data_IF_483629747886
#
_entry.id   IF_483629747886
#
_cell.length_a   1.000
_cell.length_b   1.000
_cell.length_c   1.000
_cell.angle_alpha   90.00
_cell.angle_beta   90.00
_cell.angle_gamma   90.00
#
_symmetry.space_group_name_H-M   'P 1'
#
loop_
_entity.id
_entity.type
_entity.pdbx_description
1 polymer ?
#
# COMPACT_ATOMS: atom_id res chain seq x y z
N UNK A 1 -2.14 -4.76 -2.62
CA UNK A 1 -1.22 -6.04 -1.64
C UNK A 1 -0.10 -5.27 -1.35
N UNK A 2 0.72 -4.83 -1.84
CA UNK A 2 2.29 -4.13 -0.75
C UNK A 2 1.52 -3.40 -0.08
N UNK A 3 1.14 -2.34 -0.15
CA UNK A 3 0.76 -1.61 0.72
C UNK A 3 0.00 -1.66 2.11
N UNK A 4 -0.73 -2.81 1.83
CA UNK A 4 -1.25 -3.63 2.74
C UNK A 4 -0.25 -4.61 3.82
N UNK A 5 0.62 -5.23 3.02
CA UNK A 5 1.44 -6.20 3.79
C UNK A 5 2.64 -5.18 4.71
N UNK A 6 2.83 -3.61 4.22
CA UNK A 6 2.98 -2.58 4.61
C UNK A 6 2.70 -2.20 6.06
N UNK A 7 1.50 -1.99 5.76
CA UNK A 7 0.39 -1.53 7.32
C UNK A 7 0.93 -2.59 8.17
N UNK A 8 0.43 -3.68 7.65
CA UNK A 8 0.28 -5.18 8.59
C UNK A 8 1.84 -5.39 9.15
N UNK A 9 2.72 -5.18 8.23
CA UNK A 9 4.48 -4.82 9.51
C UNK A 9 4.47 -3.87 10.14
N UNK A 10 3.88 -2.63 9.89
CA UNK A 10 3.75 -1.54 11.13
C UNK A 10 2.88 -2.00 12.37
N UNK A 11 2.03 -2.46 11.79
CA UNK A 11 1.29 -2.72 13.33
C UNK A 11 1.42 -3.79 13.98
N UNK A 12 2.56 -4.60 13.43
CA UNK A 12 3.41 -5.47 14.18
C UNK A 12 4.23 -5.05 15.36
N UNK A 13 4.76 -3.31 15.69
CA UNK A 13 5.03 -2.73 16.26
C UNK A 13 3.68 -1.85 17.48
N UNK A 14 2.96 -2.11 17.39
CA UNK A 14 1.63 -1.63 17.98
C UNK A 14 1.46 -2.83 18.97
N UNK A 15 1.24 -2.59 19.91
CA UNK A 15 0.84 -3.67 21.12
C UNK A 15 -0.97 -3.92 21.32
N UNK A 16 -1.04 -4.31 19.97
CA UNK A 16 -2.61 -4.30 19.56
C UNK A 16 -2.54 -5.90 20.45
N UNK A 17 -3.56 -6.20 21.79
CA UNK A 17 -3.66 -7.35 21.85
C UNK A 17 -4.45 -8.41 21.06
N UNK A 18 -4.73 -8.72 19.97
CA UNK A 18 -6.33 -8.91 19.39
C UNK A 18 -5.48 -9.21 17.30
N UNK A 19 -5.25 -10.55 17.10
CA UNK A 19 -5.01 -10.61 15.52
C UNK A 19 -5.85 -9.47 15.21
N UNK A 20 -7.28 -9.79 15.38
CA UNK A 20 -8.57 -9.74 14.88
C UNK A 20 -9.06 -8.08 14.15
N UNK A 21 -8.65 -7.21 15.97
CA UNK A 21 -8.47 -6.41 15.92
C UNK A 21 -7.41 -5.70 14.85
N UNK A 22 -6.29 -5.94 15.10
CA UNK A 22 -5.12 -5.91 14.35
C UNK A 22 -5.55 -5.44 12.68
N UNK A 23 -5.96 -6.83 12.27
CA UNK A 23 -6.52 -7.27 10.93
C UNK A 23 -7.30 -6.04 10.50
N UNK A 24 -8.31 -6.02 11.24
CA UNK A 24 -9.41 -4.64 11.07
C UNK A 24 -8.91 -3.23 10.77
N UNK A 25 -7.56 -2.95 11.44
CA UNK A 25 -7.66 -1.96 11.31
C UNK A 25 -6.49 -1.53 10.24
N UNK A 26 -5.47 -2.67 10.04
CA UNK A 26 -4.82 -2.62 8.66
C UNK A 26 -5.47 -3.03 7.64
N UNK A 27 -6.54 -3.65 7.81
CA UNK A 27 -7.59 -2.95 6.48
C UNK A 27 -7.66 -2.12 6.03
N UNK A 28 -8.77 -1.67 7.09
CA UNK A 28 -9.57 -0.28 6.76
C UNK A 28 -8.55 0.81 6.11
N UNK A 29 -7.39 1.26 7.01
CA UNK A 29 -6.08 2.08 6.38
C UNK A 29 -5.63 1.46 4.73
N UNK A 30 -5.44 0.03 4.75
CA UNK A 30 -4.45 -0.52 3.59
C UNK A 30 -5.92 0.17 2.41
N UNK A 31 -7.14 -0.56 2.44
CA UNK A 31 -7.85 -0.17 1.76
C UNK A 31 -8.66 1.36 1.30
N UNK A 32 -8.55 2.03 2.53
CA UNK A 32 -8.57 3.95 2.15
C UNK A 32 -7.58 4.26 1.29
N UNK A 33 -6.16 3.97 1.94
CA UNK A 33 -5.10 4.69 0.82
C UNK A 33 -5.40 3.99 -0.96
N UNK A 34 -5.93 2.72 -1.01
CA UNK A 34 -5.59 2.37 -2.37
C UNK A 34 -6.81 2.61 -2.79
N UNK A 35 -7.76 2.69 -2.46
CA UNK A 35 -9.15 3.25 -2.85
C UNK A 35 -9.42 4.88 -3.31
N UNK A 36 -8.22 5.76 -2.43
CA UNK A 36 -7.69 7.42 -3.29
C UNK A 36 -7.14 6.82 -4.35
N UNK A 37 -6.24 6.16 -4.29
CA UNK A 37 -4.99 5.81 -5.84
C UNK A 37 -5.81 5.81 -6.71
N UNK A 38 -6.48 4.66 -6.75
CA UNK A 38 -6.88 3.81 -7.64
C UNK A 38 -8.26 4.72 -8.47
N UNK A 39 -9.13 5.49 -7.27
CA UNK A 39 -9.73 6.00 -7.90
C UNK A 39 -9.27 7.61 -8.59
N UNK A 40 -8.34 8.16 -8.03
CA UNK A 40 -7.53 9.07 -8.79
C UNK A 40 -7.28 8.26 -10.04
N UNK A 41 -6.51 7.28 -10.31
CA UNK A 41 -6.42 6.80 -11.44
C UNK A 41 -7.48 6.65 -12.18
N UNK A 42 -8.52 6.16 -12.36
CA UNK A 42 -10.09 6.10 -12.70
C UNK A 42 -10.46 7.24 -13.36
N UNK A 43 -10.18 8.37 -12.45
CA UNK A 43 -10.67 10.05 -12.62
C UNK A 43 -9.50 10.57 -13.69
N UNK A 44 -8.48 10.36 -13.77
CA UNK A 44 -7.41 10.26 -15.01
C UNK A 44 -7.79 9.65 -16.14
N UNK A 45 -7.60 8.43 -16.55
CA UNK A 45 -9.04 7.67 -17.64
C UNK A 45 -9.72 8.52 -17.86
N UNK A 46 -10.74 8.53 -17.23
CA UNK A 46 -12.16 9.34 -17.63
C UNK A 46 -12.00 10.56 -17.73
N UNK A 47 -11.45 11.44 -17.49
CA UNK A 47 -10.96 12.61 -18.58
C UNK A 47 -10.64 12.57 -19.95
N UNK A 48 -10.36 10.97 -20.09
CA UNK A 48 -9.71 10.81 -21.60
C UNK A 48 -10.70 10.57 -22.60
N UNK A 49 -11.63 9.95 -21.61
CA UNK A 49 -13.18 9.14 -22.31
C UNK A 49 -14.17 10.63 -23.50
N UNK A 50 -13.64 12.09 -22.91
CA UNK A 50 -14.22 13.37 -23.41
C UNK A 50 -13.63 13.41 -24.35
N UNK A 51 -12.45 12.54 -25.14
CA UNK A 51 -12.35 13.38 -25.93
C UNK A 51 -12.69 12.56 -27.80
N UNK A 52 -12.81 13.21 -28.88
CA UNK A 52 -13.40 13.16 -29.68
C UNK A 52 -12.85 11.89 -30.84
N UNK A 53 -11.52 11.66 -30.13
CA UNK A 53 -10.76 10.57 -30.95
C UNK A 53 -10.80 8.93 -30.39
N UNK A 54 -12.08 8.15 -31.17
CA UNK A 54 -13.07 7.19 -31.02
C UNK A 54 -11.85 5.48 -30.34
N UNK A 55 -10.10 5.92 -30.52
CA UNK A 55 -9.79 4.60 -30.06
C UNK A 55 -9.21 5.38 -28.76
N UNK A 56 -8.97 6.50 -28.33
CA UNK A 56 -8.88 6.88 -27.13
C UNK A 56 -9.71 6.73 -26.37
N UNK A 57 -10.97 6.78 -26.44
CA UNK A 57 -12.27 6.92 -25.57
C UNK A 57 -12.39 5.27 -25.40
N UNK A 58 -12.32 4.67 -25.69
CA UNK A 58 -12.90 3.31 -26.13
C UNK A 58 -11.72 2.69 -25.51
N UNK A 59 -10.32 2.80 -25.07
CA UNK A 59 -9.57 2.60 -23.96
C UNK A 59 -9.13 3.05 -22.96
N UNK A 60 -9.30 4.28 -22.72
CA UNK A 60 -10.05 4.80 -21.54
C UNK A 60 -11.16 4.08 -20.90
N UNK A 61 -12.45 4.34 -21.50
CA UNK A 61 -13.60 3.38 -20.32
C UNK A 61 -13.03 1.95 -19.93
N UNK A 62 -12.41 1.33 -20.69
CA UNK A 62 -12.06 -0.60 -20.59
C UNK A 62 -11.12 -0.17 -19.50
N UNK A 63 -10.13 0.74 -19.51
CA UNK A 63 -8.53 1.02 -18.66
C UNK A 63 -9.77 1.32 -17.35
N UNK A 64 -10.39 2.04 -17.13
CA UNK A 64 -11.67 3.21 -15.80
C UNK A 64 -11.93 1.45 -15.43
N UNK A 65 -12.75 0.96 -16.09
CA UNK A 65 -12.82 -0.54 -15.47
C UNK A 65 -12.28 -1.68 -14.99
N UNK A 66 -11.15 -1.33 -15.67
CA UNK A 66 -10.05 -2.50 -15.07
C UNK A 66 -9.42 -2.03 -13.94
N UNK A 67 -9.18 -0.26 -13.61
CA UNK A 67 -8.91 0.02 -12.36
C UNK A 67 -9.95 -0.45 -11.30
N UNK A 68 -11.02 -0.11 -11.41
CA UNK A 68 -11.90 -0.79 -10.45
C UNK A 68 -11.74 -1.77 -10.21
N UNK A 69 -11.93 -2.65 -10.85
CA UNK A 69 -11.98 -4.06 -10.72
C UNK A 69 -10.55 -4.62 -10.08
N UNK A 70 -9.34 -4.19 -10.46
CA UNK A 70 -8.31 -4.54 -9.89
C UNK A 70 -8.22 -3.65 -8.43
N UNK A 71 -8.97 -2.90 -7.71
CA UNK A 71 -9.34 -2.51 -6.75
C UNK A 71 -10.16 -3.96 -5.91
N UNK A 72 -10.83 -3.88 -6.35
CA UNK A 72 -11.84 -5.11 -5.86
C UNK A 72 -11.09 -6.32 -5.93
N UNK A 73 -10.31 -6.70 -6.72
CA UNK A 73 -9.78 -7.72 -6.12
C UNK A 73 -8.71 -7.58 -5.64
N UNK A 74 -8.17 -7.15 -5.40
CA UNK A 74 -6.76 -6.47 -4.24
C UNK A 74 -7.48 -6.76 -3.14
N UNK A 75 -8.81 -5.90 -2.93
CA UNK A 75 -9.27 -5.88 -2.00
C UNK A 75 -9.78 -7.12 -0.70
N UNK A 76 -10.38 -7.75 -1.82
CA UNK A 76 -11.23 -9.23 -1.42
C UNK A 76 -9.94 -10.06 -1.24
N UNK A 77 -8.73 -10.40 -2.68
CA UNK A 77 -8.13 -11.65 -2.34
C UNK A 77 -7.26 -11.38 -0.94
N UNK A 78 -6.76 -10.48 -0.20
CA UNK A 78 -6.19 -10.56 0.80
C UNK A 78 -6.36 -11.22 2.10
N UNK A 79 -8.03 -9.98 2.47
CA UNK A 79 -8.47 -11.11 3.55
C UNK A 79 -8.83 -12.28 3.54
N UNK A 80 -9.48 -12.98 1.74
CA UNK A 80 -9.51 -13.96 1.70
C UNK A 80 -8.33 -15.11 1.94
N UNK A 81 -7.30 -14.90 1.52
CA UNK A 81 -6.05 -15.51 1.92
C UNK A 81 -5.58 -15.58 3.23
N UNK A 82 -5.87 -14.68 4.37
CA UNK A 82 -5.21 -14.45 5.61
C UNK A 82 -6.30 -15.37 6.50
N UNK A 83 -7.49 -15.39 5.86
CA UNK A 83 -9.15 -15.94 7.06
C UNK A 83 -8.52 -17.38 6.02
N UNK A 84 -8.23 -18.03 5.16
CA UNK A 84 -8.13 -19.22 4.86
C UNK A 84 -7.08 -19.76 5.81
N UNK A 85 -5.65 -18.97 5.37
CA UNK A 85 -4.67 -19.13 6.22
C UNK A 85 -4.96 -19.55 7.78
N UNK A 86 -5.71 -18.54 8.53
CA UNK A 86 -5.92 -18.75 10.32
C UNK A 86 -6.64 -19.94 10.34
N UNK A 87 -7.40 -20.09 9.41
CA UNK A 87 -8.35 -21.17 9.55
C UNK A 87 -8.06 -22.50 9.23
N UNK A 88 -7.30 -22.67 8.13
CA UNK A 88 -7.31 -24.19 7.89
C UNK A 88 -5.65 -24.50 7.79
N UNK A 89 -4.33 -23.51 7.96
CA UNK A 89 -3.86 -23.49 7.72
C UNK A 89 -2.93 -23.58 9.18
N UNK A 90 -3.45 -23.10 10.15
CA UNK A 90 -2.82 -23.14 11.79
C UNK A 90 -2.99 -24.97 12.54
N UNK A 91 -4.04 -25.64 11.52
CA UNK A 91 -4.18 -26.69 12.16
C UNK A 91 -3.37 -27.91 11.05
N UNK A 92 -2.85 -27.71 10.69
CA UNK A 92 -1.83 -28.75 9.38
C UNK A 92 -1.03 -29.56 10.35
N UNK A 93 -1.03 -30.86 10.00
CA UNK A 93 0.31 -31.58 11.08
C UNK A 93 1.56 -30.92 10.08
N UNK A 94 3.00 -31.65 10.90
CA UNK A 94 3.89 -31.02 10.51
C UNK A 94 5.00 -31.19 9.37
N UNK A 95 4.28 -31.66 8.64
CA UNK A 95 5.26 -31.46 7.13
C UNK A 95 4.87 -30.57 6.28
N UNK A 96 3.76 -29.93 6.75
CA UNK A 96 3.12 -28.90 5.70
C UNK A 96 3.68 -27.65 6.35
N UNK A 97 4.01 -27.60 7.57
CA UNK A 97 4.23 -26.13 8.70
C UNK A 97 5.30 -25.96 8.16
N UNK A 98 6.68 -26.60 7.37
CA UNK A 98 8.11 -26.17 6.51
C UNK A 98 7.63 -25.16 5.47
N UNK A 99 6.29 -25.60 4.79
CA UNK A 99 6.36 -24.61 3.32
C UNK A 99 5.36 -23.49 3.81
N UNK A 100 4.57 -23.74 4.50
CA UNK A 100 3.60 -22.68 5.74
C UNK A 100 3.53 -22.47 7.19
N UNK A 101 4.94 -21.96 7.52
CA UNK A 101 5.08 -22.00 8.79
C UNK A 101 4.40 -21.11 9.33
N UNK A 102 4.16 -21.19 10.44
CA UNK A 102 2.71 -20.86 11.58
C UNK A 102 3.29 -19.48 11.47
N UNK A 103 2.47 -18.37 11.47
CA UNK A 103 2.06 -16.93 12.18
C UNK A 103 3.41 -17.15 13.31
N UNK A 104 4.75 -16.41 12.65
CA UNK A 104 5.44 -16.11 13.61
C UNK A 104 4.60 -14.94 14.27
N UNK A 105 4.59 -15.03 15.62
CA UNK A 105 4.29 -14.48 16.90
C UNK A 105 5.62 -13.14 16.97
N UNK A 106 5.10 -11.80 15.94
CA UNK A 106 5.97 -10.84 16.07
C UNK A 106 5.98 -10.08 16.78
N UNK A 107 6.99 -10.84 17.27
CA UNK A 107 7.36 -9.93 18.55
C UNK A 107 8.00 -8.36 18.29
N UNK A 108 7.77 -7.73 18.81
CA UNK A 108 7.97 -5.95 18.29
C UNK A 108 9.50 -5.97 18.31
N UNK A 109 10.49 -6.17 17.06
CA UNK A 109 11.33 -5.98 16.26
C UNK A 109 11.25 -4.49 16.44
N UNK A 110 12.82 -3.72 17.86
CA UNK A 110 13.11 -2.64 17.50
C UNK A 110 14.25 -2.65 16.35
N UNK A 111 13.62 -2.09 15.63
CA UNK A 111 14.17 -2.18 14.39
C UNK A 111 15.10 -0.60 14.27
N UNK A 112 16.43 -0.95 14.77
CA UNK A 112 17.39 -0.33 14.36
C UNK A 112 17.66 0.63 12.96
N UNK A 113 16.80 1.66 13.12
CA UNK A 113 16.41 2.16 11.48
C UNK A 113 17.59 1.99 10.70
N UNK A 114 17.30 1.19 9.55
CA UNK A 114 18.26 1.29 8.20
C UNK A 114 18.85 2.79 8.12
N UNK A 115 20.20 2.31 7.25
CA UNK A 115 20.98 3.77 7.01
C UNK A 115 20.13 4.81 5.65
N UNK A 116 19.69 3.86 4.92
CA UNK A 116 19.03 4.39 4.12
C UNK A 116 18.41 5.45 4.90
N UNK A 117 17.10 4.84 5.78
CA UNK A 117 16.19 5.73 6.67
C UNK A 117 16.97 6.46 7.61
N UNK A 118 17.69 6.68 8.05
CA UNK A 118 18.54 7.59 8.84
C UNK A 118 19.01 8.64 7.98
N UNK A 119 19.59 8.17 6.77
CA UNK A 119 19.72 9.06 5.33
C UNK A 119 18.66 10.26 4.99
N UNK A 120 17.75 9.37 4.97
CA UNK A 120 15.83 10.23 4.37
C UNK A 120 15.75 11.23 5.67
N UNK A 121 15.85 11.07 7.00
CA UNK A 121 15.46 12.28 8.02
C UNK A 121 17.04 12.83 8.21
N UNK A 122 17.89 12.31 7.93
CA UNK A 122 19.11 13.59 7.99
C UNK A 122 19.27 14.48 7.39
N UNK A 123 20.38 14.12 6.29
CA UNK A 123 20.67 15.47 5.66
C UNK A 123 19.93 16.19 4.79
N UNK A 124 18.95 14.81 3.79
CA UNK A 124 17.48 14.90 2.95
C UNK A 124 16.90 15.93 3.15
N UNK A 125 16.38 15.58 4.61
CA UNK A 125 15.16 16.02 5.06
C UNK A 125 15.45 17.84 5.63
N UNK A 126 16.92 17.92 5.83
CA UNK A 126 17.39 19.21 6.31
C UNK A 126 17.72 20.16 5.12
N UNK A 127 18.39 19.67 4.00
CA UNK A 127 18.05 20.11 2.00
C UNK A 127 16.56 20.77 2.00
N UNK A 128 15.84 19.82 2.30
CA UNK A 128 14.97 20.16 1.63
C UNK A 128 13.71 21.01 2.46
N UNK A 129 13.87 20.77 3.70
CA UNK A 129 12.98 21.40 4.66
C UNK A 129 13.44 23.20 4.91
N UNK A 130 15.01 23.74 4.46
CA UNK A 130 15.27 24.35 4.00
C UNK A 130 14.56 26.02 3.55
N UNK A 131 14.43 27.08 3.98
CA UNK A 131 13.67 28.08 3.87
C UNK A 131 14.05 28.81 2.28
N UNK A 132 15.46 28.23 2.27
CA UNK A 132 15.70 29.10 0.47
C UNK A 132 15.89 27.47 -0.17
N UNK A 133 15.95 26.29 0.59
CA UNK A 133 15.75 25.19 -0.69
C UNK A 133 14.60 25.31 -1.57
N UNK A 134 13.26 25.33 -0.83
CA UNK A 134 12.07 25.94 -1.21
C UNK A 134 12.08 26.81 -2.61
N UNK A 135 12.38 27.80 -2.50
CA UNK A 135 12.71 28.64 -3.63
C UNK A 135 13.46 28.75 -4.19
N UNK A 136 14.53 27.61 -4.49
CA UNK A 136 15.52 27.60 -5.48
C UNK A 136 14.74 26.55 -6.03
N UNK A 137 13.78 25.61 -5.66
CA UNK A 137 13.15 24.49 -6.33
C UNK A 137 12.10 24.92 -7.24
N UNK A 138 11.10 25.89 -6.32
CA UNK A 138 10.29 26.87 -7.10
C UNK A 138 10.81 27.51 -8.32
N UNK A 139 12.06 27.95 -8.21
CA UNK A 139 12.67 29.28 -8.97
C UNK A 139 13.14 28.20 -10.29
N UNK A 140 13.78 27.42 -10.21
CA UNK A 140 13.95 26.23 -11.29
C UNK A 140 12.89 25.39 -12.14
N UNK A 141 11.73 25.41 -11.93
CA UNK A 141 10.61 24.95 -11.93
C UNK A 141 10.07 26.00 -12.75
N UNK A 142 10.30 27.21 -12.47
CA UNK A 142 9.46 28.41 -13.50
C UNK A 142 10.53 29.16 -14.37
N UNK A 143 11.40 28.55 -14.50
CA UNK A 143 12.66 29.09 -15.43
C UNK A 143 13.28 28.24 -16.58
N UNK A 144 12.09 27.20 -16.52
CA UNK A 144 12.48 25.96 -17.37
C UNK A 144 11.24 25.55 -18.59
#
# INVERSE_FOLDING_TARGET
MFVFYDMWRITACMDLQTVEQRFTYCYKHASMSMLITSFTTAAAFASNIFTPLFGISSFAIFTTILVIINYLSAILFFPICVIVYHKHLAQLPWPWQIFFPPPVRQQPKTKRPNVIVRFFKGPLYRFVTHRVGKWILILSTTLT
#
